data_IF_747175558800
#
_entry.id   IF_747175558800
#
_cell.length_a   1.000
_cell.length_b   1.000
_cell.length_c   1.000
_cell.angle_alpha   90.00
_cell.angle_beta   90.00
_cell.angle_gamma   90.00
#
_symmetry.space_group_name_H-M   'P 1'
#
loop_
_entity.id
_entity.type
_entity.pdbx_description
1 polymer ?
#
# COMPACT_ATOMS: atom_id res chain seq x y z
N UNK A 1 5.59 -20.65 -11.89
CA UNK A 1 5.93 -20.21 -10.32
C UNK A 1 4.17 -19.51 -9.95
N UNK A 2 3.48 -18.46 -11.12
CA UNK A 2 2.49 -17.12 -10.79
C UNK A 2 1.46 -18.79 -10.40
N UNK A 3 1.31 -19.78 -10.75
CA UNK A 3 0.03 -20.76 -10.33
C UNK A 3 0.20 -21.17 -9.20
N UNK A 4 1.32 -21.68 -8.83
CA UNK A 4 1.41 -22.56 -7.35
C UNK A 4 1.11 -21.32 -6.36
N UNK A 5 1.37 -20.05 -6.66
CA UNK A 5 1.24 -18.72 -5.95
C UNK A 5 -0.09 -18.86 -5.81
N UNK A 6 -1.12 -18.68 -6.24
CA UNK A 6 -2.30 -18.63 -6.50
C UNK A 6 -3.17 -20.11 -5.55
N UNK A 7 -2.44 -21.25 -5.89
CA UNK A 7 -2.93 -22.11 -5.22
C UNK A 7 -2.37 -22.06 -3.45
N UNK A 8 -1.18 -21.59 -3.33
CA UNK A 8 -1.15 -20.87 -2.08
C UNK A 8 -1.73 -20.16 -1.01
N UNK A 9 -2.48 -19.27 -1.89
CA UNK A 9 -3.54 -18.36 -1.05
C UNK A 9 -4.80 -18.55 -0.63
N UNK A 10 -5.25 -20.01 -1.88
CA UNK A 10 -6.36 -20.76 -1.19
C UNK A 10 -5.86 -21.92 -0.39
N UNK A 11 -4.77 -22.34 -0.37
CA UNK A 11 -4.70 -23.68 0.52
C UNK A 11 -3.34 -23.49 0.98
N UNK A 12 -2.52 -24.59 1.72
CA UNK A 12 -1.54 -24.55 2.77
C UNK A 12 -0.63 -25.30 2.03
N UNK A 13 1.12 -25.06 2.38
CA UNK A 13 2.18 -25.70 1.53
C UNK A 13 2.31 -26.90 1.83
N UNK A 14 1.87 -27.37 2.62
CA UNK A 14 1.70 -28.90 3.21
C UNK A 14 0.64 -29.41 2.18
N UNK A 15 -0.40 -29.05 1.86
CA UNK A 15 -1.61 -29.59 1.53
C UNK A 15 -1.21 -29.48 -0.22
N UNK A 16 -0.14 -28.44 -0.73
CA UNK A 16 0.09 -28.40 -2.06
C UNK A 16 1.11 -29.15 -1.74
N UNK A 17 2.05 -29.43 -1.34
CA UNK A 17 3.07 -30.05 -1.48
C UNK A 17 2.77 -31.77 -1.08
N UNK A 18 1.87 -32.24 -0.40
CA UNK A 18 0.85 -33.76 -0.49
C UNK A 18 0.71 -33.81 -1.69
N UNK A 19 -0.61 -32.72 -2.34
CA UNK A 19 -1.21 -33.00 -3.88
C UNK A 19 -0.30 -32.99 -4.79
N UNK A 20 1.00 -32.40 -5.19
CA UNK A 20 1.76 -32.69 -5.85
C UNK A 20 2.63 -33.77 -5.50
N UNK A 21 2.97 -34.16 -4.62
CA UNK A 21 3.54 -35.58 -4.21
C UNK A 21 2.79 -36.84 -4.67
N UNK A 22 1.72 -36.87 -4.56
CA UNK A 22 0.03 -37.61 -5.05
C UNK A 22 -0.14 -37.95 -6.64
N UNK A 23 0.15 -36.63 -7.64
CA UNK A 23 0.31 -36.23 -8.79
C UNK A 23 1.70 -36.77 -9.75
N UNK A 24 3.02 -37.56 -8.49
CA UNK A 24 4.29 -37.31 -9.04
C UNK A 24 4.77 -36.49 -10.04
N UNK A 25 4.61 -35.15 -9.31
CA UNK A 25 4.85 -33.79 -9.89
C UNK A 25 5.87 -33.56 -8.95
N UNK A 26 7.11 -34.28 -8.41
CA UNK A 26 7.76 -33.57 -7.10
C UNK A 26 8.50 -32.42 -7.68
N UNK A 27 8.96 -32.75 -8.90
CA UNK A 27 9.81 -31.44 -9.46
C UNK A 27 9.19 -29.98 -9.23
N UNK A 28 7.76 -29.95 -9.41
CA UNK A 28 7.29 -28.56 -8.93
C UNK A 28 7.58 -28.38 -7.80
N UNK A 29 7.53 -29.31 -6.50
CA UNK A 29 7.30 -28.62 -4.98
C UNK A 29 8.73 -27.23 -5.17
N UNK A 30 9.80 -27.74 -5.78
CA UNK A 30 10.52 -26.55 -5.93
C UNK A 30 10.59 -25.52 -6.33
N UNK A 31 9.45 -25.47 -6.91
CA UNK A 31 8.79 -24.06 -7.24
C UNK A 31 7.53 -23.27 -6.68
N UNK A 32 7.44 -23.76 -5.30
CA UNK A 32 6.61 -23.57 -4.15
C UNK A 32 7.26 -22.54 -3.53
N UNK A 33 6.96 -21.24 -3.61
CA UNK A 33 7.08 -20.12 -2.55
C UNK A 33 7.86 -20.60 -1.40
N UNK A 34 9.23 -20.40 -0.91
CA UNK A 34 10.06 -21.40 0.16
C UNK A 34 9.78 -21.24 1.77
N UNK A 35 9.22 -19.94 1.53
CA UNK A 35 8.83 -19.79 3.47
C UNK A 35 7.90 -18.04 3.39
N UNK A 36 6.65 -17.99 4.03
CA UNK A 36 6.37 -17.14 4.24
C UNK A 36 6.14 -15.85 5.38
N UNK A 37 7.38 -16.54 5.42
CA UNK A 37 7.46 -15.27 7.20
C UNK A 37 7.82 -14.01 6.77
N UNK A 38 7.39 -12.81 7.54
CA UNK A 38 7.88 -11.93 7.86
C UNK A 38 8.99 -11.62 8.48
N UNK A 39 10.04 -10.64 7.56
CA UNK A 39 11.67 -10.46 7.63
C UNK A 39 11.17 -9.31 8.70
N UNK A 40 12.49 -8.98 9.91
CA UNK A 40 12.74 -7.63 10.25
C UNK A 40 13.76 -7.18 9.55
N UNK A 41 14.09 -6.17 8.84
CA UNK A 41 14.93 -5.43 8.09
C UNK A 41 16.03 -4.89 9.17
N UNK A 42 15.39 -4.75 10.35
CA UNK A 42 16.31 -4.05 11.04
C UNK A 42 17.10 -5.07 11.99
N UNK A 43 17.10 -6.49 11.73
CA UNK A 43 17.50 -7.39 13.08
C UNK A 43 18.87 -7.37 12.84
N UNK A 44 19.60 -7.06 11.70
CA UNK A 44 21.55 -6.89 11.67
C UNK A 44 21.62 -6.08 12.91
N UNK A 45 22.45 -6.24 14.04
CA UNK A 45 23.52 -5.36 14.47
C UNK A 45 24.21 -4.30 13.83
N UNK A 46 24.57 -4.44 12.93
CA UNK A 46 25.30 -3.54 12.10
C UNK A 46 25.04 -2.57 11.44
N UNK A 47 23.29 -2.88 11.41
CA UNK A 47 22.58 -2.16 10.63
C UNK A 47 22.58 -0.63 11.51
N UNK A 48 22.13 0.73 10.80
CA UNK A 48 22.63 2.01 10.98
C UNK A 48 21.85 2.62 12.26
N UNK A 49 20.32 2.20 12.04
CA UNK A 49 19.18 2.08 12.89
C UNK A 49 18.71 1.03 13.30
N UNK A 50 19.48 -0.11 14.02
CA UNK A 50 19.37 -1.10 14.44
C UNK A 50 18.81 -0.99 16.10
N UNK A 51 19.64 -0.64 16.40
CA UNK A 51 19.12 0.26 18.43
C UNK A 51 17.98 0.59 18.14
N UNK A 52 17.85 1.85 18.11
CA UNK A 52 16.58 2.74 17.73
C UNK A 52 15.17 1.85 16.67
N UNK A 53 15.74 1.05 15.77
CA UNK A 53 14.28 0.34 15.57
C UNK A 53 13.97 -0.49 16.59
N UNK A 54 14.60 -1.79 17.68
CA UNK A 54 14.02 -2.70 18.29
C UNK A 54 14.07 -1.87 19.23
N UNK A 55 14.22 -0.48 19.93
CA UNK A 55 13.76 0.53 20.62
C UNK A 55 11.84 0.65 20.40
N UNK A 56 11.82 1.28 19.12
CA UNK A 56 10.32 1.53 18.41
C UNK A 56 9.74 0.24 18.66
N UNK A 57 10.34 -1.12 17.96
CA UNK A 57 9.67 -2.64 17.83
C UNK A 57 9.43 -2.89 18.91
N UNK A 58 9.98 -2.96 20.07
CA UNK A 58 9.74 -2.98 21.86
C UNK A 58 8.52 -2.72 22.37
N UNK A 59 8.43 -1.19 21.73
CA UNK A 59 7.05 -0.10 22.45
C UNK A 59 6.24 -0.62 22.00
N UNK A 60 6.24 -1.09 20.47
CA UNK A 60 4.74 -0.97 19.53
C UNK A 60 4.53 -2.52 19.91
N UNK A 61 5.29 -2.98 20.44
CA UNK A 61 4.72 -4.74 20.92
C UNK A 61 3.39 -4.91 22.01
N UNK A 62 2.73 -5.72 21.40
CA UNK A 62 1.19 -5.64 22.26
C UNK A 62 1.64 -6.32 23.68
N UNK A 63 2.52 -7.36 24.01
CA UNK A 63 3.12 -7.15 25.41
C UNK A 63 3.53 -5.81 25.97
N UNK A 64 4.04 -4.86 25.64
CA UNK A 64 4.81 -4.21 26.00
C UNK A 64 3.66 -2.97 26.10
N UNK A 65 2.64 -2.70 25.65
CA UNK A 65 1.82 -1.85 26.13
C UNK A 65 2.12 -0.16 26.28
N UNK A 66 2.91 0.18 25.64
CA UNK A 66 3.46 1.26 26.03
C UNK A 66 2.50 2.38 25.07
N UNK A 67 2.45 3.39 26.09
CA UNK A 67 1.68 4.72 25.93
C UNK A 67 1.96 5.06 24.88
N UNK A 68 0.57 6.29 24.26
CA UNK A 68 0.72 6.36 22.94
C UNK A 68 1.92 7.48 22.56
N UNK A 69 1.75 8.67 23.61
CA UNK A 69 3.02 10.00 24.32
C UNK A 69 4.25 9.16 24.21
N UNK A 70 4.25 8.06 24.84
CA UNK A 70 5.97 7.41 24.97
C UNK A 70 6.63 6.87 23.33
N UNK A 71 5.41 6.26 22.46
CA UNK A 71 5.91 6.00 20.97
C UNK A 71 6.18 7.28 20.33
N UNK A 72 5.17 8.16 20.83
CA UNK A 72 5.42 9.48 19.67
C UNK A 72 7.03 9.98 20.41
N UNK A 73 7.03 10.23 21.74
CA UNK A 73 8.17 10.89 21.64
C UNK A 73 9.70 10.12 21.23
N UNK A 74 9.44 8.69 21.51
CA UNK A 74 10.49 8.12 20.72
C UNK A 74 10.79 8.17 19.02
N UNK A 75 9.80 8.05 18.49
CA UNK A 75 9.36 8.64 16.85
C UNK A 75 9.73 9.63 16.44
N UNK A 76 9.16 10.87 17.28
CA UNK A 76 9.65 12.61 16.52
C UNK A 76 10.63 13.12 17.50
N UNK A 77 11.44 12.40 19.02
CA UNK A 77 12.56 12.76 18.96
C UNK A 77 13.61 11.57 19.05
N UNK A 78 13.33 10.59 19.19
CA UNK A 78 14.70 9.21 19.74
C UNK A 78 15.15 9.22 17.74
N UNK A 79 14.51 8.74 16.77
CA UNK A 79 14.70 8.77 15.50
C UNK A 79 14.81 9.98 14.78
N UNK A 80 14.98 11.43 15.47
CA UNK A 80 15.33 12.41 14.70
C UNK A 80 16.76 12.51 14.79
N UNK A 81 17.38 12.37 15.85
CA UNK A 81 19.12 11.89 15.66
C UNK A 81 19.90 11.02 14.95
N UNK A 82 18.89 10.56 13.55
CA UNK A 82 19.46 9.50 12.54
C UNK A 82 20.48 10.38 11.81
N UNK A 83 21.68 9.95 11.93
CA UNK A 83 22.27 10.52 10.31
C UNK A 83 22.34 10.20 9.43
N UNK A 84 21.11 10.64 8.83
CA UNK A 84 20.52 10.73 7.69
C UNK A 84 20.52 11.69 6.46
N UNK A 85 20.43 11.71 4.93
CA UNK A 85 20.15 13.24 4.38
C UNK A 85 18.33 12.54 4.39
N UNK A 86 17.59 11.91 4.91
CA UNK A 86 16.28 11.93 4.88
C UNK A 86 15.31 11.62 6.04
N UNK A 87 15.59 12.01 6.99
CA UNK A 87 15.19 11.68 8.63
C UNK A 87 14.04 11.39 8.64
N UNK A 88 13.01 11.72 8.13
CA UNK A 88 11.40 11.87 8.19
C UNK A 88 11.21 10.64 7.15
N UNK A 89 11.93 9.98 6.21
CA UNK A 89 11.71 8.98 5.43
C UNK A 89 11.88 8.07 6.50
N UNK A 90 12.89 7.69 6.70
CA UNK A 90 13.53 6.64 7.89
C UNK A 90 13.16 6.54 8.82
N UNK A 91 12.37 7.83 9.62
CA UNK A 91 11.34 7.60 10.80
C UNK A 91 9.95 6.59 10.06
N UNK A 92 9.85 6.79 9.30
CA UNK A 92 8.37 6.51 8.69
C UNK A 92 8.69 4.67 7.97
N UNK A 93 9.41 4.65 7.70
CA UNK A 93 10.07 3.49 7.45
C UNK A 93 10.47 2.61 8.48
N UNK A 94 10.98 2.71 9.65
CA UNK A 94 11.20 2.09 10.79
C UNK A 94 9.77 2.20 12.00
N UNK A 95 9.22 3.04 11.94
CA UNK A 95 8.05 3.08 12.36
C UNK A 95 6.91 1.63 11.65
N UNK A 96 6.77 1.69 10.48
CA UNK A 96 6.14 1.20 9.89
C UNK A 96 6.90 -0.46 9.81
N UNK A 97 7.69 -0.21 9.58
CA UNK A 97 8.41 -2.34 9.98
C UNK A 97 8.03 -2.78 11.00
N UNK A 98 8.60 -1.59 12.39
CA UNK A 98 7.82 -1.98 13.80
C UNK A 98 6.70 -2.94 13.70
N UNK A 99 5.61 -2.18 13.36
CA UNK A 99 3.61 -2.28 13.31
C UNK A 99 3.77 -3.35 12.47
N UNK A 100 4.24 -2.98 11.19
CA UNK A 100 3.94 -4.43 10.58
C UNK A 100 5.27 -5.82 11.19
N UNK A 101 5.57 -5.78 11.51
CA UNK A 101 6.58 -6.84 12.01
C UNK A 101 5.68 -7.38 13.34
N UNK A 102 5.19 -6.86 14.22
CA UNK A 102 4.77 -7.07 15.22
C UNK A 102 3.40 -7.13 14.91
N UNK A 103 2.73 -7.13 14.31
CA UNK A 103 1.31 -7.25 13.51
C UNK A 103 1.44 -8.75 12.71
N UNK A 104 2.81 -9.54 12.19
CA UNK A 104 2.87 -10.11 11.45
C UNK A 104 1.77 -11.08 11.36
N UNK A 105 1.42 -12.14 12.71
CA UNK A 105 0.61 -12.81 13.11
C UNK A 105 -0.54 -13.26 12.64
N UNK A 106 -1.05 -12.13 12.47
CA UNK A 106 -3.14 -11.75 11.72
C UNK A 106 -3.19 -10.21 11.25
N UNK A 107 -4.07 -10.51 10.21
CA UNK A 107 -4.11 -8.98 9.62
C UNK A 107 -5.26 -8.46 11.15
N UNK A 108 -6.01 -9.19 12.23
CA UNK A 108 -6.55 -8.51 13.53
C UNK A 108 -5.15 -8.03 13.92
N UNK A 109 -4.41 -8.74 14.40
CA UNK A 109 -3.19 -8.05 15.11
C UNK A 109 -2.26 -6.93 14.51
N UNK A 110 -2.55 -6.62 13.10
CA UNK A 110 -1.86 -5.70 12.86
C UNK A 110 -3.09 -4.42 12.59
N UNK A 111 -4.37 -5.04 12.74
CA UNK A 111 -5.51 -3.74 12.61
C UNK A 111 -5.26 -3.49 14.17
N UNK A 112 -5.00 -4.21 15.29
CA UNK A 112 -5.04 -3.91 16.75
C UNK A 112 -3.96 -2.32 16.89
N UNK A 113 -3.07 -3.15 16.32
CA UNK A 113 -1.33 -2.56 16.69
C UNK A 113 -1.79 -1.10 16.22
N UNK A 114 -2.05 -0.89 14.67
CA UNK A 114 -2.07 0.03 13.85
C UNK A 114 -3.51 0.96 14.12
N UNK A 115 -4.66 0.67 14.69
CA UNK A 115 -5.50 1.22 15.22
C UNK A 115 -5.18 2.07 16.53
N UNK A 116 -4.55 1.50 17.40
CA UNK A 116 -4.00 1.81 18.68
C UNK A 116 -2.66 2.87 17.98
N UNK A 117 -1.99 3.06 17.57
CA UNK A 117 -1.21 4.27 17.27
C UNK A 117 -1.46 4.61 15.99
N UNK A 118 -2.56 4.66 16.00
CA UNK A 118 -2.82 5.47 13.80
C UNK A 118 -2.84 6.89 14.17
N UNK A 119 -2.79 7.73 15.85
CA UNK A 119 -2.11 9.02 15.38
C UNK A 119 -0.48 9.37 15.34
N UNK A 120 0.10 8.36 15.99
CA UNK A 120 1.22 8.66 15.49
C UNK A 120 1.88 8.15 13.71
N UNK A 121 1.38 6.92 13.91
CA UNK A 121 1.40 6.31 12.31
C UNK A 121 0.97 7.61 11.53
N UNK A 122 -0.08 8.72 11.89
CA UNK A 122 -0.43 9.81 10.89
C UNK A 122 0.32 11.17 11.04
N UNK A 123 0.96 11.23 12.33
CA UNK A 123 2.39 12.38 12.01
C UNK A 123 3.27 12.35 11.65
N UNK A 124 3.83 10.62 11.46
CA UNK A 124 4.72 10.08 10.67
C UNK A 124 4.71 9.93 8.81
N UNK A 125 3.77 9.68 8.51
CA UNK A 125 3.22 9.91 7.16
C UNK A 125 2.35 10.80 6.56
N UNK A 126 2.73 12.14 6.87
CA UNK A 126 2.09 13.34 6.43
C UNK A 126 2.50 14.03 5.26
N UNK A 127 3.69 13.05 4.45
CA UNK A 127 3.95 13.67 3.12
C UNK A 127 3.82 12.16 2.32
N UNK A 128 4.14 12.45 1.40
CA UNK A 128 4.43 11.44 0.38
C UNK A 128 5.49 10.66 0.14
N UNK A 129 6.45 11.33 0.15
CA UNK A 129 8.43 10.35 0.61
C UNK A 129 7.58 9.38 1.69
N UNK A 130 7.35 9.71 3.26
CA UNK A 130 7.04 9.53 4.02
C UNK A 130 6.39 8.00 3.26
N UNK A 131 4.90 8.01 3.20
CA UNK A 131 4.00 7.13 2.48
C UNK A 131 4.69 6.29 1.64
N UNK A 132 5.53 6.43 0.47
CA UNK A 132 6.75 5.87 -0.31
C UNK A 132 7.27 4.88 0.80
N UNK A 133 8.12 5.24 1.82
CA UNK A 133 9.30 4.86 2.54
C UNK A 133 8.38 3.44 3.09
N UNK A 134 6.99 3.95 3.50
CA UNK A 134 6.38 2.91 4.32
C UNK A 134 5.85 2.01 3.45
N UNK A 135 5.49 2.17 2.10
CA UNK A 135 5.50 0.78 1.17
C UNK A 135 6.62 0.58 0.81
N UNK A 136 7.44 0.77 0.83
CA UNK A 136 8.81 0.05 1.04
C UNK A 136 9.46 -0.56 1.83
N UNK A 137 8.97 -0.13 3.32
CA UNK A 137 9.54 -1.25 4.61
C UNK A 137 8.10 -2.17 4.75
N UNK A 138 7.20 -2.42 4.19
CA UNK A 138 5.82 -2.92 3.82
C UNK A 138 6.36 -4.29 2.94
N UNK A 139 7.50 -3.42 1.72
CA UNK A 139 7.53 -5.00 0.94
C UNK A 139 8.94 -5.42 1.58
N UNK A 140 10.01 -4.95 2.43
CA UNK A 140 10.78 -5.68 2.99
C UNK A 140 10.18 -6.00 4.09
N UNK A 141 9.44 -5.97 4.75
CA UNK A 141 8.84 -6.80 5.64
C UNK A 141 7.93 -7.99 4.93
N UNK A 142 7.06 -7.83 4.45
CA UNK A 142 7.26 -9.14 3.43
C UNK A 142 7.13 -9.94 2.23
N UNK A 143 9.07 -9.55 2.15
CA UNK A 143 9.83 -9.60 0.92
C UNK A 143 9.74 -11.16 0.16
N UNK A 144 9.26 -12.18 1.19
CA UNK A 144 9.12 -13.59 1.08
C UNK A 144 7.86 -14.19 0.76
N UNK A 145 7.24 -13.26 1.05
CA UNK A 145 5.19 -13.00 1.14
C UNK A 145 4.49 -11.96 0.42
N UNK A 146 4.34 -11.52 -0.81
CA UNK A 146 4.25 -10.92 -1.71
C UNK A 146 2.43 -10.18 -1.29
N UNK A 147 1.83 -11.53 -1.03
CA UNK A 147 0.10 -11.76 -0.78
C UNK A 147 0.09 -10.93 0.73
N UNK A 148 1.01 -10.85 1.34
CA UNK A 148 0.44 -10.11 2.74
C UNK A 148 1.16 -8.68 2.89
N UNK A 149 2.56 -8.64 2.26
CA UNK A 149 2.17 -7.62 1.29
C UNK A 149 1.30 -6.26 0.61
N UNK A 150 0.76 -6.87 -0.41
CA UNK A 150 -0.77 -6.89 -0.95
C UNK A 150 -1.73 -6.62 -0.03
N UNK A 151 -1.62 -7.28 1.31
CA UNK A 151 -3.26 -7.44 2.31
C UNK A 151 -2.92 -6.26 3.36
N UNK A 152 -1.57 -5.82 3.53
CA UNK A 152 -0.70 -4.86 4.22
C UNK A 152 -1.21 -3.25 3.46
N UNK A 153 -0.82 -3.55 2.63
CA UNK A 153 -0.39 -2.63 1.57
C UNK A 153 -2.06 -1.45 1.33
N UNK A 154 -2.73 -2.51 0.92
CA UNK A 154 -4.48 -2.59 1.14
C UNK A 154 -5.50 -1.63 2.25
N UNK A 155 -4.79 -2.76 3.27
CA UNK A 155 -5.18 -1.81 4.39
C UNK A 155 -4.74 -0.58 4.76
N UNK A 156 -3.39 -0.42 4.66
CA UNK A 156 -3.11 1.36 5.17
C UNK A 156 -3.64 2.19 4.21
N UNK A 157 -3.79 1.63 2.50
CA UNK A 157 -4.87 2.53 2.18
C UNK A 157 -6.15 3.02 2.36
N UNK A 158 -6.59 1.71 2.97
CA UNK A 158 -8.41 1.89 3.72
C UNK A 158 -7.83 3.12 5.03
N UNK A 159 -7.09 2.45 5.94
CA UNK A 159 -7.02 3.41 6.79
C UNK A 159 -6.41 5.16 6.72
N UNK A 160 -6.48 5.57 5.52
CA UNK A 160 -5.75 6.58 5.19
C UNK A 160 -4.50 6.94 5.94
N UNK A 161 -3.29 5.44 5.67
CA UNK A 161 -1.95 5.96 6.05
C UNK A 161 -1.06 6.45 4.78
N UNK A 162 -1.88 5.48 4.01
CA UNK A 162 -1.10 5.36 2.31
C UNK A 162 -1.91 6.73 1.56
N UNK A 163 -2.14 7.55 0.62
CA UNK A 163 -2.98 7.79 -0.57
C UNK A 163 -2.54 7.13 -1.39
N UNK A 164 -3.46 6.60 -2.36
CA UNK A 164 -3.80 6.14 -3.78
C UNK A 164 -2.96 6.65 -4.92
N UNK A 165 -2.09 8.04 -4.49
CA UNK A 165 -1.30 8.73 -5.37
C UNK A 165 0.09 8.04 -5.03
N UNK A 166 0.28 8.51 -4.00
CA UNK A 166 1.55 7.76 -2.92
C UNK A 166 1.76 6.33 -3.56
N UNK A 167 0.84 5.81 -3.51
CA UNK A 167 0.91 4.25 -3.82
C UNK A 167 1.23 3.82 -5.31
N UNK A 168 0.57 4.71 -6.44
CA UNK A 168 0.21 4.81 -7.43
C UNK A 168 1.98 4.82 -8.15
N UNK A 169 2.42 6.14 -7.02
CA UNK A 169 3.71 6.51 -7.53
C UNK A 169 5.02 5.48 -7.24
N UNK A 170 4.78 4.88 -6.26
CA UNK A 170 5.67 3.89 -5.34
C UNK A 170 5.64 2.55 -6.63
N UNK A 171 4.14 2.43 -6.85
CA UNK A 171 4.23 1.20 -7.86
C UNK A 171 4.71 1.12 -9.08
N UNK A 172 4.59 2.03 -9.65
CA UNK A 172 5.43 2.65 -11.42
C UNK A 172 6.20 4.14 -10.96
N UNK A 173 7.47 3.38 -10.14
CA UNK A 173 8.64 4.40 -9.61
C UNK A 173 9.60 4.31 -10.92
N UNK A 174 9.13 3.43 -11.97
CA UNK A 174 10.68 2.83 -13.01
C UNK A 174 10.07 1.71 -13.48
N UNK A 175 10.70 1.23 -14.92
CA UNK A 175 10.71 0.13 -15.31
C UNK A 175 11.30 -1.03 -14.63
N UNK A 176 12.58 -0.76 -14.19
CA UNK A 176 13.44 -1.80 -13.14
C UNK A 176 12.82 -2.25 -12.11
N UNK A 177 12.11 -1.32 -11.58
CA UNK A 177 11.37 -1.51 -9.97
C UNK A 177 9.50 -2.33 -9.94
N UNK A 178 9.19 -2.34 -11.70
CA UNK A 178 8.22 -2.94 -11.76
C UNK A 178 8.34 -4.05 -11.84
N UNK A 179 9.44 -4.31 -12.70
CA UNK A 179 10.13 -5.82 -13.05
C UNK A 179 10.57 -6.53 -11.72
N UNK A 180 10.99 -5.85 -11.03
CA UNK A 180 11.41 -6.80 -9.86
C UNK A 180 10.35 -6.64 -8.54
N UNK A 181 9.02 -5.89 -8.86
CA UNK A 181 7.52 -6.15 -8.21
C UNK A 181 6.87 -7.24 -9.28
N UNK A 182 7.10 -7.20 -10.22
CA UNK A 182 6.08 -8.35 -10.81
C UNK A 182 4.63 -8.18 -10.47
N UNK A 183 4.09 -9.69 -10.78
CA UNK A 183 2.63 -10.23 -11.17
C UNK A 183 1.57 -9.24 -9.62
N UNK A 184 2.47 -9.31 -8.37
CA UNK A 184 1.57 -8.55 -7.21
C UNK A 184 1.14 -7.60 -7.59
N UNK A 185 1.92 -6.86 -8.07
CA UNK A 185 1.94 -4.76 -8.54
C UNK A 185 1.19 -4.83 -8.96
N UNK A 186 0.54 -5.46 -10.32
CA UNK A 186 -0.87 -5.26 -10.72
C UNK A 186 -2.23 -5.38 -10.05
N UNK A 187 -2.14 -6.44 -9.31
CA UNK A 187 -2.98 -6.90 -8.09
C UNK A 187 -3.59 -5.45 -7.20
N UNK A 188 -2.16 -5.10 -6.75
CA UNK A 188 -2.46 -3.85 -5.73
C UNK A 188 -2.77 -2.78 -6.62
N UNK A 189 -2.29 -2.81 -7.69
CA UNK A 189 -2.64 -1.30 -8.49
C UNK A 189 -4.26 -1.00 -8.77
N UNK A 190 -4.68 -2.29 -8.75
CA UNK A 190 -5.73 -2.61 -9.33
C UNK A 190 -7.00 -2.23 -7.79
N UNK A 191 -6.47 -2.71 -6.87
CA UNK A 191 -7.10 -2.56 -5.30
C UNK A 191 -6.98 -0.80 -4.99
N UNK A 192 -5.84 -0.55 -5.58
CA UNK A 192 -5.87 0.97 -5.01
C UNK A 192 -6.64 2.04 -6.03
N UNK A 193 -6.57 1.46 -7.44
CA UNK A 193 -7.57 2.12 -8.28
C UNK A 193 -8.98 2.20 -8.07
N UNK A 194 -9.79 0.63 -7.87
CA UNK A 194 -10.52 0.59 -7.36
C UNK A 194 -11.63 1.18 -5.82
N UNK A 195 -10.47 1.70 -4.66
CA UNK A 195 -11.58 2.18 -4.13
C UNK A 195 -12.02 4.07 -3.84
N UNK A 196 -11.05 4.88 -4.54
CA UNK A 196 -11.78 5.84 -5.53
C UNK A 196 -13.05 6.03 -6.32
N UNK A 197 -12.84 4.98 -7.46
CA UNK A 197 -13.99 4.47 -7.51
C UNK A 197 -15.13 3.81 -7.13
N UNK A 198 -15.44 3.03 -6.30
CA UNK A 198 -16.15 2.51 -5.16
C UNK A 198 -16.91 3.80 -4.26
N UNK A 199 -15.74 4.61 -3.87
CA UNK A 199 -16.07 5.82 -3.00
C UNK A 199 -16.97 6.30 -3.71
N UNK A 200 -17.09 6.89 -4.80
CA UNK A 200 -17.85 7.96 -6.26
C UNK A 200 -18.99 7.11 -6.17
N UNK A 201 -18.80 5.91 -6.42
CA UNK A 201 -20.14 5.63 -6.71
C UNK A 201 -20.88 5.56 -4.92
N UNK A 202 -20.40 5.27 -4.08
CA UNK A 202 -20.91 4.97 -2.44
C UNK A 202 -21.85 6.69 -2.69
N UNK A 203 -20.57 7.93 -2.81
CA UNK A 203 -20.77 8.64 -2.58
C UNK A 203 -22.51 9.35 -3.67
N UNK A 204 -22.45 9.18 -4.36
CA UNK A 204 -23.50 9.60 -5.87
C UNK A 204 -24.52 8.66 -5.31
N UNK A 205 -24.85 7.54 -4.58
CA UNK A 205 -25.66 6.53 -3.90
C UNK A 205 -26.54 7.76 -2.64
N UNK A 206 -25.68 7.68 -1.80
CA UNK A 206 -25.94 8.77 -0.51
C UNK A 206 -26.31 9.90 -0.64
N UNK A 207 -25.88 10.37 -1.62
CA UNK A 207 -26.47 11.89 -2.44
C UNK A 207 -28.13 11.93 -2.95
N UNK A 208 -28.37 10.43 -3.55
CA UNK A 208 -29.72 9.73 -4.64
C UNK A 208 -30.57 9.93 -3.16
N UNK A 209 -29.90 9.46 -2.02
CA UNK A 209 -30.89 9.08 -1.40
C UNK A 209 -31.20 10.26 -0.44
N UNK A 210 -30.24 11.11 0.01
CA UNK A 210 -30.46 12.11 0.81
C UNK A 210 -31.31 13.20 -0.22
N UNK A 211 -31.15 13.59 -1.32
CA UNK A 211 -32.05 14.21 -1.94
C UNK A 211 -33.61 13.92 -2.07
N UNK A 212 -33.79 12.53 -2.31
CA UNK A 212 -35.02 11.60 -2.13
C UNK A 212 -35.91 12.23 -0.82
N UNK A 213 -35.19 11.63 0.83
CA UNK A 213 -35.29 12.44 1.66
C UNK A 213 -36.25 13.84 1.60
N UNK A 214 -35.21 14.84 1.09
CA UNK A 214 -35.58 16.27 0.53
C UNK A 214 -37.35 16.51 -0.38
N UNK A 215 -36.85 15.71 -1.06
CA UNK A 215 -37.76 16.19 -2.04
C UNK A 215 -39.56 15.35 -1.60
N UNK A 216 -39.67 14.44 -0.61
CA UNK A 216 -40.42 13.88 0.31
C UNK A 216 -40.84 14.80 0.81
N UNK A 217 -39.73 15.16 1.99
CA UNK A 217 -40.21 16.45 3.30
C UNK A 217 -41.17 17.67 2.24
N UNK A 218 -40.45 18.03 1.16
CA UNK A 218 -40.62 19.03 0.12
C UNK A 218 -42.62 18.93 -0.24
N UNK A 219 -42.89 18.02 -0.99
CA UNK A 219 -44.16 17.59 -0.97
C UNK A 219 -45.27 17.50 0.20
N UNK A 220 -44.50 16.78 1.63
CA UNK A 220 -45.47 17.32 2.51
C UNK A 220 -46.12 18.75 2.97
N UNK A 221 -47.44 19.04 3.33
CA UNK A 221 -48.11 19.88 3.48
C UNK A 221 -46.89 20.28 5.23
N UNK A 222 -46.30 21.33 5.00
CA UNK A 222 -45.53 21.78 6.06
C UNK A 222 -45.66 22.80 7.03
N UNK A 223 -45.68 23.21 8.85
CA UNK A 223 -45.47 23.99 9.56
C UNK A 223 -43.55 24.32 9.24
N UNK A 224 -43.73 25.69 10.57
CA UNK A 224 -42.24 26.19 10.55
C UNK A 224 -41.61 25.27 10.92
N UNK A 225 -41.43 24.04 11.59
CA UNK A 225 -40.44 23.34 12.05
C UNK A 225 -40.24 22.36 10.72
N UNK A 226 -41.50 21.95 9.83
CA UNK A 226 -40.81 20.82 8.92
C UNK A 226 -40.13 21.90 7.85
N UNK A 227 -39.80 23.10 7.68
CA UNK A 227 -39.50 24.36 6.89
C UNK A 227 -38.48 24.55 7.45
N UNK A 228 -37.70 24.34 8.61
CA UNK A 228 -36.15 24.25 9.39
C UNK A 228 -36.18 23.16 9.25
N UNK A 229 -36.65 21.36 9.40
CA UNK A 229 -35.72 20.37 8.67
C UNK A 229 -35.10 20.24 7.55
N UNK A 230 -36.33 20.96 6.39
CA UNK A 230 -35.74 21.06 4.99
C UNK A 230 -34.66 21.59 4.88
N UNK A 231 -34.43 22.41 5.40
CA UNK A 231 -33.31 23.27 5.28
C UNK A 231 -31.83 22.83 6.05
N UNK A 232 -32.12 22.37 6.99
CA UNK A 232 -30.51 21.61 7.24
C UNK A 232 -30.63 20.07 6.59
N UNK A 233 -31.54 19.54 5.77
CA UNK A 233 -31.02 18.26 4.97
C UNK A 233 -30.83 18.73 3.84
N UNK A 234 -31.28 19.78 3.12
CA UNK A 234 -30.79 20.50 1.86
C UNK A 234 -28.91 21.02 2.41
N UNK A 235 -28.48 21.72 3.44
CA UNK A 235 -27.43 22.02 3.89
C UNK A 235 -26.91 20.46 3.87
N UNK A 236 -26.99 19.40 4.31
CA UNK A 236 -26.12 17.79 4.35
C UNK A 236 -26.30 17.76 2.83
N UNK A 237 -27.25 17.79 1.96
CA UNK A 237 -27.19 17.73 0.66
C UNK A 237 -25.92 18.14 -0.16
N UNK A 238 -25.98 19.53 0.20
CA UNK A 238 -24.82 20.29 -0.19
C UNK A 238 -23.73 19.83 -0.09
N UNK A 239 -23.39 20.00 1.39
CA UNK A 239 -22.15 18.97 1.56
C UNK A 239 -21.85 17.60 0.99
N UNK A 240 -22.78 16.82 0.73
CA UNK A 240 -22.39 15.53 0.04
C UNK A 240 -21.97 16.18 -1.28
N UNK A 241 -23.01 17.08 -2.38
CA UNK A 241 -22.26 17.34 -3.57
C UNK A 241 -20.96 18.05 -3.37
N UNK A 242 -20.65 19.19 -2.75
CA UNK A 242 -19.00 19.44 -2.79
C UNK A 242 -18.28 18.35 -2.38
N UNK A 243 -18.71 17.26 -1.75
CA UNK A 243 -17.85 16.35 -1.45
C UNK A 243 -17.48 15.25 -2.49
N UNK A 244 -18.55 15.16 -3.20
CA UNK A 244 -18.84 14.17 -4.72
C UNK A 244 -18.05 14.72 -5.77
N UNK A 245 -18.08 16.32 -5.61
CA UNK A 245 -17.08 17.13 -6.51
C UNK A 245 -15.75 16.92 -6.10
N UNK A 246 -15.19 16.98 -5.18
CA UNK A 246 -13.86 16.73 -4.27
C UNK A 246 -12.87 15.08 -4.71
N UNK A 247 -14.35 14.14 -4.56
CA UNK A 247 -14.14 12.83 -5.15
C UNK A 247 -13.83 12.51 -6.48
N UNK A 248 -14.63 13.50 -7.51
CA UNK A 248 -14.66 13.20 -8.94
C UNK A 248 -12.94 13.63 -9.39
N UNK A 249 -12.92 14.48 -8.55
CA UNK A 249 -11.60 15.66 -9.07
C UNK A 249 -10.39 14.90 -9.10
N UNK A 250 -10.52 14.30 -7.25
CA UNK A 250 -9.58 13.25 -7.08
C UNK A 250 -9.31 12.07 -8.00
N UNK A 251 -10.44 11.52 -8.38
CA UNK A 251 -10.69 10.48 -9.32
C UNK A 251 -9.91 10.19 -10.72
N UNK A 252 -9.87 12.09 -10.98
CA UNK A 252 -9.60 12.55 -12.39
C UNK A 252 -8.17 12.42 -12.43
N UNK A 253 -7.35 12.86 -11.55
CA UNK A 253 -6.22 13.39 -11.26
C UNK A 253 -5.64 12.15 -11.08
N UNK A 254 -6.43 11.06 -10.51
CA UNK A 254 -5.81 9.86 -10.17
C UNK A 254 -5.41 8.92 -11.54
N UNK A 255 -6.19 8.88 -12.18
CA UNK A 255 -6.43 8.79 -13.73
C UNK A 255 -5.42 9.24 -14.45
N UNK A 256 -5.15 10.13 -14.34
CA UNK A 256 -4.43 11.17 -15.14
C UNK A 256 -2.63 10.96 -14.53
N UNK A 257 -2.32 10.69 -13.52
CA UNK A 257 -1.33 10.03 -12.94
C UNK A 257 -0.95 8.86 -12.89
N UNK A 258 -2.24 7.61 -13.08
CA UNK A 258 -2.11 6.34 -13.84
C UNK A 258 -1.67 6.75 -15.07
N UNK A 259 -1.77 7.00 -15.87
CA UNK A 259 -1.54 7.30 -17.30
C UNK A 259 -0.53 7.75 -17.52
N UNK A 260 0.40 9.10 -16.60
CA UNK A 260 1.49 9.37 -16.80
C UNK A 260 2.69 8.46 -16.52
N UNK A 261 2.63 7.76 -15.46
CA UNK A 261 3.64 6.94 -14.88
C UNK A 261 3.27 5.71 -15.62
N UNK A 262 2.63 4.86 -15.65
CA UNK A 262 2.79 3.79 -17.04
C UNK A 262 3.43 4.79 -18.29
N UNK A 263 2.66 5.52 -19.08
CA UNK A 263 3.75 6.07 -20.35
C UNK A 263 5.49 6.70 -19.73
N UNK A 264 5.48 7.21 -18.80
CA UNK A 264 6.98 6.66 -17.96
C UNK A 264 7.65 5.33 -17.90
N UNK A 265 6.87 4.21 -17.75
CA UNK A 265 7.46 3.36 -17.37
C UNK A 265 7.91 2.63 -18.73
N UNK A 266 6.58 2.56 -19.65
CA UNK A 266 7.19 2.10 -20.89
C UNK A 266 7.90 2.91 -21.87
N UNK A 267 8.28 4.06 -21.88
CA UNK A 267 9.55 4.94 -21.79
C UNK A 267 10.85 4.28 -22.17
N UNK A 268 10.73 4.32 -20.52
CA UNK A 268 12.12 3.98 -19.86
C UNK A 268 12.36 2.25 -20.39
N UNK A 269 11.17 1.51 -20.58
CA UNK A 269 11.21 -0.06 -21.11
C UNK A 269 11.70 0.06 -22.81
N UNK A 270 11.43 0.60 -23.43
CA UNK A 270 11.71 1.42 -24.48
C UNK A 270 13.32 1.68 -24.72
N UNK A 271 13.74 2.30 -23.62
CA UNK A 271 14.83 3.02 -23.78
C UNK A 271 16.02 1.72 -23.68
N UNK A 272 15.90 1.17 -22.43
CA UNK A 272 16.43 -0.39 -22.58
C UNK A 272 16.71 -1.13 -23.65
N UNK A 273 15.13 -1.50 -23.94
CA UNK A 273 15.87 -2.35 -25.02
C UNK A 273 16.09 -1.91 -26.45
N UNK A 274 16.04 -0.40 -26.65
CA UNK A 274 17.18 0.37 -27.81
C UNK A 274 18.84 -0.10 -27.25
N UNK A 275 19.19 0.18 -25.72
CA UNK A 275 20.11 -0.08 -25.52
C UNK A 275 20.49 -1.15 -25.94
N UNK A 276 20.28 -2.37 -25.55
CA UNK A 276 20.46 -3.77 -25.07
C UNK A 276 20.54 -3.97 -27.16
N UNK A 277 19.69 -3.66 -28.01
CA UNK A 277 20.34 -4.11 -29.05
C UNK A 277 21.15 -3.22 -29.87
N UNK A 278 21.44 -2.62 -29.15
CA UNK A 278 22.69 -1.36 -29.87
C UNK A 278 23.98 -2.30 -29.50
N UNK A 279 23.92 -2.49 -27.88
CA UNK A 279 24.95 -3.75 -27.32
C UNK A 279 24.85 -5.08 -27.98
N UNK A 280 24.13 -5.85 -28.90
CA UNK A 280 23.81 -6.64 -29.26
C UNK A 280 24.20 -6.70 -30.59
N UNK A 281 23.90 -5.22 -31.10
CA UNK A 281 24.23 -4.90 -32.81
C UNK A 281 26.24 -5.23 -32.88
N UNK A 282 26.62 -4.62 -31.56
CA UNK A 282 27.93 -4.16 -31.75
C UNK A 282 28.88 -5.49 -31.78
N UNK A 283 28.39 -6.62 -31.12
CA UNK A 283 28.91 -8.18 -30.48
C UNK A 283 28.73 -9.16 -31.79
N UNK A 284 27.68 -8.40 -32.53
CA UNK A 284 27.95 -10.09 -33.93
C UNK A 284 29.05 -9.10 -35.23
N UNK A 285 29.11 -7.38 -34.95
CA UNK A 285 30.06 -7.68 -35.83
C UNK A 285 31.58 -7.54 -35.88
N UNK A 286 31.82 -7.82 -34.17
CA UNK A 286 33.16 -8.23 -33.77
C UNK A 286 33.68 -9.66 -34.68
N UNK A 287 32.57 -10.67 -34.73
CA UNK A 287 33.19 -12.33 -34.96
C UNK A 287 33.34 -12.50 -36.11
N UNK A 288 32.34 -11.20 -37.13
CA UNK A 288 32.77 -11.72 -39.08
C UNK A 288 33.83 -11.64 -39.59
N UNK A 289 35.34 -10.39 -38.69
CA UNK A 289 36.05 -10.31 -39.22
C UNK A 289 37.42 -11.38 -39.42
N UNK A 290 37.06 -12.50 -38.96
CA UNK A 290 38.30 -13.22 -38.59
C UNK A 290 37.85 -14.84 -39.48
N UNK A 291 37.64 -14.38 -40.75
CA UNK A 291 37.84 -15.65 -41.66
C UNK A 291 38.34 -15.43 -42.92
#
# INVERSE_FOLDING_TARGET
HNLLERCLRLSYKERLEQALSLEKATELVSLIPCDQSACWPFGDESHAFHSQAEQVRTLVSLPGKAQLEEVQECVTGGLSDLPSDQPSEDRARVLVSAVVYEGRESVSHLMGISGRYLAVLRGALGGEDEQRAACDAVAEVWGSCRQNAVLVMDKFVSMKLVSPFALIRWLLSGYDACKERGDYMWELLHLTVAKPLALVAKIQSDLSTAQAEVDALREAPGDADEQNLVAEKEERVQRIKSALKNAREDQEDLAVLLVQKVLECAEECGDRLREERRKGGDEEEEDDDDH
#
